data_IF_307898050595
#
_entry.id   IF_307898050595
#
_cell.length_a   1.000
_cell.length_b   1.000
_cell.length_c   1.000
_cell.angle_alpha   90.00
_cell.angle_beta   90.00
_cell.angle_gamma   90.00
#
_symmetry.space_group_name_H-M   'P 1'
#
loop_
_entity.id
_entity.type
_entity.pdbx_description
1 polymer ?
#
# COMPACT_ATOMS: atom_id res chain seq x y z
N UNK A 1 -16.57 -16.34 -36.56
CA UNK A 1 -16.04 -16.84 -35.02
C UNK A 1 -16.59 -16.65 -33.79
N UNK A 2 -17.65 -17.94 -33.62
CA UNK A 2 -18.09 -17.80 -32.10
C UNK A 2 -17.29 -18.21 -31.40
N UNK A 3 -17.61 -17.34 -30.39
CA UNK A 3 -16.22 -18.14 -29.05
C UNK A 3 -17.18 -18.84 -28.14
N UNK A 4 -16.84 -19.89 -28.17
CA UNK A 4 -17.15 -21.23 -27.76
C UNK A 4 -17.59 -20.31 -25.88
N UNK A 5 -18.51 -20.53 -25.44
CA UNK A 5 -18.15 -20.19 -24.07
C UNK A 5 -18.17 -21.31 -23.21
N UNK A 6 -17.16 -20.64 -22.07
CA UNK A 6 -16.31 -21.59 -21.60
C UNK A 6 -17.58 -21.98 -20.17
N UNK A 7 -17.40 -23.08 -20.26
CA UNK A 7 -18.03 -24.26 -19.13
C UNK A 7 -17.51 -23.69 -17.68
N UNK A 8 -18.78 -23.40 -16.95
CA UNK A 8 -18.68 -22.77 -15.77
C UNK A 8 -17.75 -23.68 -14.55
N UNK A 9 -16.93 -22.59 -13.83
CA UNK A 9 -16.08 -23.34 -12.82
C UNK A 9 -16.60 -24.28 -11.90
N UNK A 10 -15.98 -25.10 -11.83
CA UNK A 10 -16.56 -26.72 -10.66
C UNK A 10 -16.37 -25.57 -9.45
N UNK A 11 -16.62 -26.79 -8.05
CA UNK A 11 -16.58 -25.87 -6.99
C UNK A 11 -15.80 -26.29 -6.75
N UNK A 12 -14.48 -27.06 -7.01
CA UNK A 12 -13.15 -27.27 -6.49
C UNK A 12 -12.15 -25.94 -6.74
N UNK A 13 -12.16 -25.76 -8.20
CA UNK A 13 -12.13 -24.65 -8.91
C UNK A 13 -12.28 -23.71 -7.90
N UNK A 14 -13.50 -23.26 -7.69
CA UNK A 14 -14.10 -22.40 -6.62
C UNK A 14 -13.54 -21.55 -5.57
N UNK A 15 -13.01 -23.20 -5.25
CA UNK A 15 -12.64 -22.95 -3.67
C UNK A 15 -11.22 -22.50 -3.50
N UNK A 16 -10.79 -23.43 -4.66
CA UNK A 16 -9.12 -23.31 -4.86
C UNK A 16 -8.64 -21.07 -5.39
N UNK A 17 -9.65 -20.74 -6.05
CA UNK A 17 -9.46 -19.48 -6.43
C UNK A 17 -10.02 -18.51 -5.19
N UNK A 18 -10.66 -18.95 -4.22
CA UNK A 18 -10.78 -18.01 -3.27
C UNK A 18 -9.50 -18.26 -1.82
N UNK A 19 -8.92 -19.63 -2.02
CA UNK A 19 -7.89 -20.33 -0.97
C UNK A 19 -6.73 -19.42 -1.64
N UNK A 20 -6.71 -18.59 -2.98
CA UNK A 20 -5.45 -18.32 -3.13
C UNK A 20 -5.91 -16.66 -3.46
N UNK A 21 -6.92 -16.17 -3.17
CA UNK A 21 -7.54 -14.53 -2.95
C UNK A 21 -6.81 -14.51 -1.38
N UNK A 22 -7.48 -15.15 -0.46
CA UNK A 22 -7.03 -15.01 0.71
C UNK A 22 -5.82 -15.38 1.46
N UNK A 23 -4.83 -16.19 0.74
CA UNK A 23 -3.18 -15.90 0.57
C UNK A 23 -2.36 -14.91 -0.07
N UNK A 24 -3.37 -14.38 -0.90
CA UNK A 24 -2.52 -12.72 -1.63
C UNK A 24 -3.62 -11.68 -0.60
N UNK A 25 -4.22 -12.07 0.77
CA UNK A 25 -4.17 -11.17 1.65
C UNK A 25 -5.75 -10.14 1.13
N UNK A 26 -6.75 -10.92 0.64
CA UNK A 26 -8.00 -10.18 0.13
C UNK A 26 -8.62 -10.86 1.75
N UNK A 27 -9.15 -9.80 2.62
CA UNK A 27 -9.96 -9.72 3.71
C UNK A 27 -11.24 -9.37 3.30
N UNK A 28 -11.94 -9.03 2.31
CA UNK A 28 -13.50 -8.87 2.04
C UNK A 28 -13.68 -9.31 0.70
N UNK A 29 -14.96 -8.86 0.40
CA UNK A 29 -15.48 -8.90 -0.93
C UNK A 29 -16.22 -8.10 -1.27
N UNK A 30 -16.45 -7.38 -2.02
CA UNK A 30 -17.47 -6.59 -3.01
C UNK A 30 -18.43 -7.52 -3.30
N UNK A 31 -19.76 -7.24 -3.32
CA UNK A 31 -21.01 -7.81 -3.93
C UNK A 31 -21.37 -6.77 -4.93
N UNK A 32 -22.38 -7.31 -5.74
CA UNK A 32 -23.42 -7.16 -7.03
C UNK A 32 -24.04 -5.39 -6.73
N UNK A 33 -25.19 -6.00 -5.03
CA UNK A 33 -25.65 -5.43 -4.85
C UNK A 33 -24.80 -4.62 -3.66
N UNK A 34 -25.15 -3.10 -4.13
CA UNK A 34 -24.60 -2.47 -2.85
C UNK A 34 -25.63 -2.29 -1.38
N UNK A 35 -24.75 -2.39 -0.24
CA UNK A 35 -25.54 -2.85 1.21
C UNK A 35 -25.15 -1.11 1.81
N UNK A 36 -26.03 -1.12 2.06
CA UNK A 36 -26.38 0.59 2.95
C UNK A 36 -25.86 0.01 4.46
N UNK A 37 -25.01 0.23 4.56
CA UNK A 37 -24.01 0.28 6.08
C UNK A 37 -24.67 1.40 6.93
N UNK A 38 -25.45 2.60 6.59
CA UNK A 38 -25.87 3.29 7.59
C UNK A 38 -27.26 3.06 8.30
N UNK A 39 -28.07 2.39 7.34
CA UNK A 39 -28.98 1.11 7.55
C UNK A 39 -29.15 0.17 8.37
N UNK A 40 -28.17 -0.92 8.40
CA UNK A 40 -27.66 -2.38 9.38
C UNK A 40 -27.66 -1.32 10.86
N UNK A 41 -28.68 -2.23 11.75
CA UNK A 41 -28.62 -2.50 13.03
C UNK A 41 -27.27 -2.32 13.22
N UNK A 42 -26.63 -1.51 14.21
CA UNK A 42 -24.83 -2.09 14.82
C UNK A 42 -25.07 -3.31 15.21
N UNK A 43 -24.43 -4.12 14.36
CA UNK A 43 -24.07 -5.24 15.03
C UNK A 43 -23.48 -5.03 16.87
N UNK A 44 -24.47 -5.36 17.66
CA UNK A 44 -23.87 -5.16 19.22
C UNK A 44 -22.82 -5.49 19.37
N UNK A 45 -21.85 -4.77 19.95
CA UNK A 45 -20.74 -4.84 19.96
C UNK A 45 -19.92 -5.18 20.93
N UNK A 46 -19.05 -6.90 20.92
CA UNK A 46 -19.11 -7.64 22.13
C UNK A 46 -18.47 -6.71 22.64
N UNK A 47 -18.61 -6.75 23.41
CA UNK A 47 -18.40 -5.71 24.89
C UNK A 47 -17.48 -6.63 25.25
N UNK A 48 -16.25 -5.87 24.24
CA UNK A 48 -14.68 -6.05 25.51
C UNK A 48 -14.81 -5.19 26.66
N UNK A 49 -14.42 -6.29 28.03
CA UNK A 49 -14.81 -5.07 29.27
C UNK A 49 -13.91 -4.23 29.18
N UNK A 50 -14.62 -3.10 29.75
CA UNK A 50 -13.89 -1.76 30.21
C UNK A 50 -12.96 -1.66 31.16
N UNK A 51 -11.90 -1.82 30.81
CA UNK A 51 -10.62 -0.86 31.51
C UNK A 51 -10.55 0.33 31.41
N UNK A 52 -11.57 0.92 32.74
CA UNK A 52 -11.34 2.77 32.83
C UNK A 52 -10.16 3.44 33.14
N UNK A 53 -10.18 4.18 31.93
CA UNK A 53 -8.85 5.38 32.03
C UNK A 53 -9.36 6.10 32.89
N UNK A 54 -8.36 6.47 33.90
CA UNK A 54 -8.43 7.92 34.12
C UNK A 54 -8.81 8.93 33.34
N UNK A 55 -9.68 9.28 33.92
CA UNK A 55 -10.26 11.09 33.19
C UNK A 55 -8.88 12.01 34.16
N UNK A 56 -8.14 12.56 32.94
CA UNK A 56 -7.34 13.57 33.30
C UNK A 56 -7.68 15.13 33.04
N UNK A 57 -7.69 16.03 34.24
CA UNK A 57 -8.73 17.72 33.91
C UNK A 57 -7.57 18.21 32.50
N UNK A 58 -8.82 18.69 31.91
CA UNK A 58 -7.74 19.16 30.20
C UNK A 58 -7.98 20.84 31.43
N UNK A 59 -6.59 21.34 31.96
CA UNK A 59 -6.30 22.56 32.01
C UNK A 59 -5.90 23.54 30.71
N UNK A 60 -6.11 24.35 30.23
CA UNK A 60 -5.94 25.12 29.47
C UNK A 60 -4.80 26.08 29.96
N UNK A 61 -3.59 25.91 29.42
CA UNK A 61 -2.63 26.95 29.69
C UNK A 61 -1.99 28.09 28.41
N UNK A 62 -1.96 28.70 28.62
CA UNK A 62 -1.79 29.77 27.25
C UNK A 62 -0.53 29.22 26.90
N UNK A 63 -0.56 29.50 25.25
CA UNK A 63 0.61 30.13 24.14
C UNK A 63 1.98 30.11 24.69
N UNK A 64 2.78 29.19 25.00
CA UNK A 64 4.39 29.09 24.65
C UNK A 64 4.97 28.79 23.11
N UNK A 65 5.33 30.18 23.19
CA UNK A 65 5.48 29.95 21.07
C UNK A 65 7.17 29.71 21.27
N UNK A 66 6.25 28.29 21.40
CA UNK A 66 8.03 26.92 20.70
C UNK A 66 8.01 27.05 19.23
N UNK A 67 9.23 27.13 18.74
CA UNK A 67 9.98 27.07 17.42
C UNK A 67 9.18 25.48 17.03
N UNK A 68 8.94 25.32 15.43
CA UNK A 68 8.23 24.37 14.74
C UNK A 68 8.97 23.35 15.07
N UNK A 69 8.61 22.32 15.86
CA UNK A 69 9.43 21.30 16.07
C UNK A 69 9.12 20.39 14.84
N UNK A 70 10.51 19.66 13.92
CA UNK A 70 10.37 18.89 13.26
C UNK A 70 9.44 17.94 13.51
N UNK A 71 8.02 17.24 12.67
CA UNK A 71 7.77 16.33 13.13
C UNK A 71 8.60 15.37 13.05
N UNK A 72 8.41 14.36 14.08
CA UNK A 72 9.43 13.03 14.06
C UNK A 72 9.28 12.22 13.12
N UNK A 73 9.80 11.23 11.86
CA UNK A 73 8.98 10.47 11.11
C UNK A 73 7.74 9.98 11.87
N UNK A 74 7.07 9.03 11.43
CA UNK A 74 6.15 8.23 11.96
C UNK A 74 7.21 7.06 11.70
N UNK A 75 7.08 6.46 13.31
CA UNK A 75 7.38 5.07 13.83
C UNK A 75 7.34 4.56 12.67
N UNK A 76 8.30 3.81 11.57
CA UNK A 76 7.74 2.13 10.91
C UNK A 76 7.16 1.47 11.69
N UNK A 77 6.21 1.05 11.07
CA UNK A 77 5.67 0.21 11.81
C UNK A 77 6.14 -1.30 11.88
N UNK A 78 6.44 -1.51 13.26
CA UNK A 78 7.24 -3.16 13.15
C UNK A 78 6.08 -4.00 12.47
N UNK A 79 6.86 -4.76 11.77
CA UNK A 79 6.39 -6.24 11.21
C UNK A 79 6.03 -6.86 12.37
N UNK A 80 3.59 -6.68 11.59
CA UNK A 80 3.23 -7.58 13.30
C UNK A 80 3.60 -8.77 12.88
N UNK A 81 3.65 -9.56 11.77
CA UNK A 81 3.76 -11.53 11.12
C UNK A 81 4.86 -11.34 10.94
N UNK A 82 5.63 -12.57 11.17
CA UNK A 82 7.07 -13.71 11.00
C UNK A 82 7.39 -13.48 9.39
N UNK A 83 6.69 -13.75 8.82
CA UNK A 83 6.35 -13.31 7.30
C UNK A 83 7.35 -12.23 6.61
N UNK A 84 6.09 -10.87 7.39
CA UNK A 84 7.06 -10.13 6.96
C UNK A 84 7.89 -9.77 6.80
N UNK A 85 8.65 -9.95 8.54
CA UNK A 85 9.73 -9.72 9.34
C UNK A 85 10.95 -10.58 8.47
N UNK A 86 10.31 -11.73 7.90
CA UNK A 86 11.75 -12.72 6.90
C UNK A 86 11.76 -11.94 5.45
N UNK A 87 10.68 -11.54 5.12
CA UNK A 87 11.03 -10.84 3.79
C UNK A 87 11.44 -9.34 4.05
N UNK A 88 11.29 -8.62 5.28
CA UNK A 88 12.43 -7.45 5.01
C UNK A 88 13.55 -7.88 5.47
N UNK A 89 14.03 -8.83 5.81
CA UNK A 89 15.27 -9.53 6.19
C UNK A 89 15.81 -9.52 4.91
N UNK A 90 15.03 -10.34 4.03
CA UNK A 90 15.55 -11.23 2.64
C UNK A 90 16.07 -9.77 1.64
N UNK A 91 14.88 -8.58 1.49
CA UNK A 91 14.99 -7.43 0.80
C UNK A 91 16.33 -7.02 1.40
N UNK A 92 16.00 -6.43 2.57
CA UNK A 92 17.72 -5.81 3.46
C UNK A 92 18.88 -6.66 2.53
N UNK A 93 18.78 -8.05 2.47
CA UNK A 93 20.22 -8.86 1.80
C UNK A 93 20.27 -8.28 0.49
N UNK A 94 19.16 -8.21 -0.17
CA UNK A 94 19.14 -8.25 -1.60
C UNK A 94 19.62 -7.61 -2.04
N UNK A 95 19.53 -6.31 -1.32
CA UNK A 95 19.71 -4.77 -2.09
C UNK A 95 21.31 -4.60 -1.16
N UNK A 96 21.84 -5.40 -0.34
CA UNK A 96 23.42 -4.95 0.42
C UNK A 96 24.60 -4.69 -1.10
N UNK A 97 25.50 -3.72 -0.35
CA UNK A 97 25.85 -3.06 -1.11
C UNK A 97 25.70 -2.61 -2.73
N UNK A 98 24.65 -2.22 -2.98
CA UNK A 98 24.22 -1.51 -4.03
C UNK A 98 24.37 -0.37 -3.72
N UNK A 99 25.14 0.70 -5.01
CA UNK A 99 25.22 1.53 -4.89
C UNK A 99 24.81 2.29 -6.30
N UNK A 100 23.73 2.15 -7.27
CA UNK A 100 23.59 3.14 -8.23
C UNK A 100 21.87 2.68 -8.55
N UNK A 101 20.99 3.60 -9.21
CA UNK A 101 19.83 3.52 -9.19
C UNK A 101 19.56 1.98 -10.21
N UNK A 102 20.25 2.10 -11.25
CA UNK A 102 20.19 0.79 -12.06
C UNK A 102 20.18 -0.67 -11.73
N UNK A 103 21.37 -0.44 -11.04
CA UNK A 103 21.80 -1.67 -10.10
C UNK A 103 20.19 -1.97 -9.27
N UNK A 104 20.25 -1.00 -8.34
CA UNK A 104 18.72 -1.29 -7.89
C UNK A 104 17.48 -1.32 -8.06
N UNK A 105 17.11 -1.18 -9.25
CA UNK A 105 16.02 -1.30 -10.46
C UNK A 105 16.35 -2.51 -10.70
N UNK A 106 17.87 -3.46 -10.88
CA UNK A 106 17.66 -4.37 -11.81
C UNK A 106 17.69 -5.63 -10.39
N UNK A 107 18.10 -5.64 -9.02
CA UNK A 107 17.52 -6.12 -7.77
C UNK A 107 16.22 -6.34 -7.29
N UNK A 108 15.16 -5.52 -7.73
CA UNK A 108 14.41 -5.17 -7.35
C UNK A 108 13.17 -5.59 -8.46
N UNK A 109 13.81 -6.19 -9.66
CA UNK A 109 12.79 -6.19 -10.73
C UNK A 109 12.95 -8.35 -11.01
N UNK A 110 14.41 -8.31 -10.37
CA UNK A 110 14.61 -10.07 -10.16
C UNK A 110 14.39 -10.34 -8.34
N UNK A 111 13.47 -9.47 -7.65
CA UNK A 111 13.07 -9.85 -6.19
C UNK A 111 11.70 -10.49 -6.00
N UNK A 112 12.07 -11.87 -5.50
CA UNK A 112 11.40 -12.59 -5.30
C UNK A 112 10.25 -12.72 -4.17
N UNK A 113 10.74 -12.21 -3.29
CA UNK A 113 10.60 -12.28 -1.78
C UNK A 113 9.42 -11.36 -1.18
N UNK A 114 8.53 -11.32 -2.42
CA UNK A 114 7.28 -9.88 -2.05
C UNK A 114 5.95 -10.70 -2.73
N UNK A 115 5.36 -10.91 -1.89
CA UNK A 115 3.69 -11.70 -2.14
C UNK A 115 2.32 -10.69 -3.25
N UNK A 116 2.90 -9.62 -3.37
CA UNK A 116 2.70 -8.81 -4.70
C UNK A 116 3.41 -9.08 -5.54
N UNK A 117 4.25 -8.86 -6.03
CA UNK A 117 4.90 -9.69 -7.64
C UNK A 117 3.93 -10.89 -7.82
N UNK A 118 3.11 -11.83 -7.66
CA UNK A 118 2.68 -12.62 -8.28
C UNK A 118 1.54 -12.28 -8.92
N UNK A 119 0.77 -11.04 -8.59
CA UNK A 119 -0.28 -10.26 -8.92
C UNK A 119 0.34 -9.04 -9.92
N UNK A 120 1.66 -8.45 -9.78
CA UNK A 120 1.69 -6.86 -10.42
C UNK A 120 2.30 -7.95 -11.44
N UNK A 121 1.72 -6.97 -12.94
CA UNK A 121 2.17 -7.04 -13.87
C UNK A 121 3.49 -6.67 -14.52
N UNK A 122 3.77 -5.24 -13.89
CA UNK A 122 5.27 -4.37 -14.03
C UNK A 122 5.88 -4.03 -12.67
N UNK A 123 7.41 -3.98 -12.78
CA UNK A 123 7.76 -3.51 -11.71
C UNK A 123 7.42 -1.94 -11.47
N UNK A 124 7.32 -1.33 -10.79
CA UNK A 124 7.39 0.10 -10.99
C UNK A 124 8.57 1.08 -10.15
N UNK A 125 9.35 1.16 -10.59
CA UNK A 125 10.51 1.69 -9.86
C UNK A 125 10.78 2.82 -9.46
N UNK A 126 11.16 4.13 -10.50
CA UNK A 126 11.24 5.46 -10.10
C UNK A 126 11.41 6.01 -11.53
N UNK A 127 11.15 7.03 -11.35
CA UNK A 127 10.94 8.09 -13.00
C UNK A 127 11.50 9.41 -12.48
N UNK A 128 12.21 10.09 -13.54
CA UNK A 128 12.50 11.80 -13.47
C UNK A 128 13.85 11.80 -13.02
N UNK A 129 14.77 12.78 -12.87
CA UNK A 129 16.13 13.24 -12.19
C UNK A 129 16.99 12.80 -10.70
N UNK A 130 17.79 11.36 -11.22
CA UNK A 130 18.16 10.92 -10.56
C UNK A 130 19.00 12.45 -9.30
N UNK A 131 19.49 13.41 -9.55
CA UNK A 131 20.24 14.13 -9.41
C UNK A 131 19.06 15.41 -8.80
N UNK A 132 18.22 15.10 -8.87
CA UNK A 132 17.19 15.92 -8.40
C UNK A 132 17.13 16.03 -6.85
N UNK A 133 16.90 17.62 -6.23
CA UNK A 133 17.27 17.82 -5.07
C UNK A 133 15.52 17.81 -4.03
N UNK A 134 15.16 17.01 -4.72
CA UNK A 134 13.86 16.61 -4.10
C UNK A 134 12.98 15.00 -5.11
N UNK A 135 13.05 14.49 -4.09
CA UNK A 135 12.09 13.33 -4.18
C UNK A 135 10.69 13.17 -3.50
N UNK A 136 10.04 12.21 -4.48
CA UNK A 136 8.32 12.31 -4.03
C UNK A 136 8.49 10.81 -3.72
N UNK A 137 7.79 10.09 -2.85
CA UNK A 137 7.48 8.85 -2.86
C UNK A 137 6.01 8.70 -1.53
N UNK A 138 5.26 8.01 -3.33
CA UNK A 138 4.05 7.88 -3.30
C UNK A 138 3.38 6.31 -2.19
N UNK A 139 2.58 6.19 -2.01
CA UNK A 139 2.42 4.99 -1.75
C UNK A 139 2.99 3.70 -2.72
N UNK A 140 1.42 2.19 -2.77
CA UNK A 140 1.83 1.33 -3.78
C UNK A 140 1.27 1.93 -5.34
N UNK A 141 1.75 1.43 -5.78
CA UNK A 141 1.40 1.50 -7.82
C UNK A 141 -0.07 0.97 -7.79
N UNK A 142 -0.60 2.03 -8.70
CA UNK A 142 -2.08 1.42 -9.21
C UNK A 142 -2.30 1.34 -10.34
N UNK A 143 -3.26 1.13 -10.87
CA UNK A 143 -3.80 -0.03 -11.83
C UNK A 143 -3.11 1.00 -13.30
N UNK A 144 -2.79 1.98 -13.47
CA UNK A 144 -2.19 2.86 -15.04
C UNK A 144 -0.69 2.67 -14.22
N UNK A 145 -0.09 2.57 -13.26
CA UNK A 145 1.28 2.33 -12.63
C UNK A 145 1.72 1.30 -13.05
N UNK A 146 0.69 0.03 -12.87
CA UNK A 146 0.62 -1.23 -13.13
C UNK A 146 1.31 -1.60 -14.46
N UNK A 147 0.69 -1.13 -15.41
CA UNK A 147 0.50 -1.26 -16.67
C UNK A 147 1.38 -0.65 -17.36
N UNK A 148 2.16 0.71 -17.23
CA UNK A 148 2.17 1.40 -17.74
C UNK A 148 4.06 0.78 -17.35
N UNK A 149 4.44 0.89 -15.97
CA UNK A 149 5.60 0.20 -15.44
C UNK A 149 6.32 1.65 -15.24
N UNK A 150 5.50 2.65 -14.85
CA UNK A 150 5.93 4.27 -14.26
C UNK A 150 5.38 4.43 -13.49
N UNK A 151 5.81 5.67 -12.47
CA UNK A 151 4.79 5.82 -11.15
C UNK A 151 4.03 6.90 -11.65
N UNK A 152 3.09 7.34 -10.70
CA UNK A 152 2.27 8.80 -11.16
C UNK A 152 1.95 8.94 -12.26
N UNK A 153 1.72 7.82 -13.54
CA UNK A 153 0.78 8.25 -14.45
C UNK A 153 -0.68 8.63 -14.34
N UNK A 154 -1.40 7.84 -13.91
CA UNK A 154 -2.88 7.92 -13.64
C UNK A 154 -2.92 9.15 -12.94
N UNK A 155 -4.52 9.41 -12.77
CA UNK A 155 -5.56 10.52 -12.68
C UNK A 155 -4.47 11.46 -11.55
N UNK A 156 -4.10 10.53 -9.73
CA UNK A 156 -3.61 11.30 -9.30
C UNK A 156 -2.27 12.40 -9.21
N UNK A 157 -1.55 11.06 -10.18
CA UNK A 157 -0.23 11.43 -11.02
C UNK A 157 -0.16 13.10 -11.80
N UNK A 158 -1.32 12.81 -13.09
CA UNK A 158 -1.52 14.13 -13.62
C UNK A 158 -2.15 15.83 -12.92
N UNK A 159 -2.23 15.52 -11.45
CA UNK A 159 -2.44 16.14 -10.63
C UNK A 159 -1.46 16.94 -9.79
N UNK A 160 -0.66 15.89 -9.12
CA UNK A 160 0.68 16.30 -8.85
C UNK A 160 1.50 17.14 -9.65
N UNK A 161 1.23 16.74 -10.93
CA UNK A 161 2.43 17.28 -12.44
C UNK A 161 1.55 18.75 -11.88
N UNK A 162 0.48 19.25 -12.13
CA UNK A 162 0.19 20.54 -12.13
C UNK A 162 -0.04 21.27 -10.77
N UNK A 163 0.62 20.44 -9.55
CA UNK A 163 0.40 21.19 -8.54
C UNK A 163 2.44 21.40 -8.33
N UNK A 164 3.46 20.54 -8.79
CA UNK A 164 4.65 20.60 -9.14
C UNK A 164 4.85 22.05 -10.26
N UNK A 165 4.18 22.03 -11.02
CA UNK A 165 4.53 22.82 -12.27
C UNK A 165 3.95 24.80 -11.59
N UNK A 166 2.89 24.24 -10.93
CA UNK A 166 2.53 25.61 -10.27
C UNK A 166 3.08 26.25 -9.42
N UNK A 167 4.44 25.44 -8.76
CA UNK A 167 5.61 26.00 -7.90
C UNK A 167 6.77 26.09 -8.46
N UNK A 168 6.74 25.92 -9.94
CA UNK A 168 7.84 26.05 -10.89
C UNK A 168 9.28 24.37 -10.92
N UNK A 169 8.91 23.38 -10.35
CA UNK A 169 9.13 22.44 -10.65
C UNK A 169 8.58 21.74 -11.73
#
# INVERSE_FOLDING_TARGET
MTVAAKSPPTEGELIAALQWLEAMGADGYVAEEPVNRFGLADPQPLLRPATRAPKVPFTSTEASRQAPMRPSPPAARAPQDPEEAEARSLARSAVAGVTSLDELAARLDAFEGCALRATARRTVFSDGNPDGRVMIVGEAPGRDEDLEGRPFVGRSGQLLDRMLAAIGL
#
